data_IF_874840941351
#
_entry.id   IF_874840941351
#
_cell.length_a   1.000
_cell.length_b   1.000
_cell.length_c   1.000
_cell.angle_alpha   90.00
_cell.angle_beta   90.00
_cell.angle_gamma   90.00
#
_symmetry.space_group_name_H-M   'P 1'
#
loop_
_entity.id
_entity.type
_entity.pdbx_description
1 polymer ?
#
# COMPACT_ATOMS: atom_id res chain seq x y z
N UNK A 1 0.90 19.53 25.71
CA UNK A 1 0.59 17.94 25.06
C UNK A 1 1.48 17.56 23.97
N UNK A 2 2.87 16.79 24.27
CA UNK A 2 4.24 17.03 23.40
C UNK A 2 3.42 16.83 21.55
N UNK A 3 3.51 17.30 20.16
CA UNK A 3 2.96 17.01 19.01
C UNK A 3 3.43 15.65 19.11
N UNK A 4 2.66 14.88 18.40
CA UNK A 4 2.89 13.68 17.88
C UNK A 4 4.11 13.35 17.03
N UNK A 5 4.95 12.67 16.95
CA UNK A 5 6.55 12.52 15.82
C UNK A 5 6.00 11.03 15.07
N UNK A 6 5.93 11.40 13.56
CA UNK A 6 5.71 10.82 13.12
C UNK A 6 6.40 10.65 12.14
N UNK A 7 7.20 9.11 11.41
CA UNK A 7 8.19 8.98 10.59
C UNK A 7 7.85 8.77 9.29
N UNK A 8 8.01 9.59 8.66
CA UNK A 8 7.64 9.63 6.76
C UNK A 8 8.88 9.05 6.18
N UNK A 9 8.08 7.69 4.99
CA UNK A 9 9.03 7.57 4.39
C UNK A 9 8.55 7.30 2.69
N UNK A 10 9.39 8.21 2.11
CA UNK A 10 9.15 8.25 0.54
C UNK A 10 9.90 7.23 -0.13
N UNK A 11 9.39 6.13 -1.31
CA UNK A 11 10.42 5.48 -1.88
C UNK A 11 10.59 6.15 -2.85
N UNK A 12 11.69 5.95 -3.81
CA UNK A 12 11.10 6.28 -5.20
C UNK A 12 12.48 5.52 -5.88
N UNK A 13 12.67 5.62 -7.01
CA UNK A 13 13.60 5.30 -8.20
C UNK A 13 14.83 6.40 -8.73
N UNK A 14 14.39 7.94 -8.13
CA UNK A 14 15.18 8.44 -8.62
C UNK A 14 14.64 9.21 -10.18
N UNK A 15 13.68 8.30 -10.51
CA UNK A 15 13.31 9.10 -12.08
C UNK A 15 12.65 10.26 -12.62
N UNK A 16 11.80 10.82 -11.03
CA UNK A 16 11.18 11.98 -11.46
C UNK A 16 11.23 12.67 -10.61
N UNK A 17 12.09 13.87 -10.29
CA UNK A 17 12.78 14.84 -9.23
C UNK A 17 11.83 15.40 -8.93
N UNK A 18 11.17 15.86 -10.27
CA UNK A 18 9.94 17.12 -9.87
C UNK A 18 9.04 16.35 -9.13
N UNK A 19 8.56 15.21 -9.20
CA UNK A 19 7.22 14.71 -8.89
C UNK A 19 7.44 14.08 -7.53
N UNK A 20 8.75 13.96 -6.55
CA UNK A 20 9.53 13.79 -5.66
C UNK A 20 9.31 14.92 -4.70
N UNK A 21 9.48 15.96 -5.56
CA UNK A 21 9.59 17.81 -4.57
C UNK A 21 8.30 17.72 -4.59
N UNK A 22 7.04 17.88 -5.01
CA UNK A 22 5.88 17.70 -4.57
C UNK A 22 5.64 17.37 -3.27
N UNK A 23 6.34 15.61 -3.45
CA UNK A 23 5.74 14.61 -2.73
C UNK A 23 6.28 15.50 -1.38
N UNK A 24 7.99 15.85 -1.10
CA UNK A 24 8.29 16.45 0.13
C UNK A 24 7.92 17.32 0.17
N UNK A 25 7.94 18.89 -0.83
CA UNK A 25 7.18 20.09 -0.37
C UNK A 25 5.23 19.81 0.65
N UNK A 26 5.04 19.07 0.12
CA UNK A 26 3.56 18.45 0.83
C UNK A 26 3.61 18.28 1.81
N UNK A 27 4.74 17.18 2.51
CA UNK A 27 5.27 16.54 3.92
C UNK A 27 5.78 18.01 4.95
N UNK A 28 6.99 18.98 4.12
CA UNK A 28 7.04 20.10 4.94
C UNK A 28 5.80 20.86 5.33
N UNK A 29 5.12 21.25 4.39
CA UNK A 29 3.63 21.62 4.57
C UNK A 29 3.09 22.01 5.93
N UNK A 30 3.04 20.26 6.46
CA UNK A 30 2.68 19.49 7.70
C UNK A 30 2.39 20.40 8.58
N UNK A 31 1.03 21.13 9.67
CA UNK A 31 0.97 21.39 10.50
C UNK A 31 0.61 20.59 11.46
N UNK A 32 0.72 20.89 12.92
CA UNK A 32 0.00 20.24 14.21
C UNK A 32 0.48 19.02 14.65
N UNK A 33 1.75 18.35 13.19
CA UNK A 33 2.25 17.24 14.10
C UNK A 33 3.66 17.64 13.83
N UNK A 34 4.71 16.79 14.70
CA UNK A 34 6.17 16.49 14.02
C UNK A 34 6.56 15.51 13.49
N UNK A 35 7.27 15.76 12.10
CA UNK A 35 7.90 14.98 11.27
C UNK A 35 9.24 14.63 11.47
N UNK A 36 9.75 13.18 11.40
CA UNK A 36 11.02 12.76 10.66
C UNK A 36 11.11 12.16 9.17
N UNK A 37 11.69 12.08 8.13
CA UNK A 37 11.25 12.11 6.96
C UNK A 37 12.73 11.18 6.16
N UNK A 38 12.40 10.41 5.56
CA UNK A 38 13.69 9.82 4.99
C UNK A 38 12.59 9.34 3.31
N UNK A 39 13.84 9.79 2.78
CA UNK A 39 13.89 9.66 0.88
C UNK A 39 14.67 8.14 1.35
N UNK A 40 14.07 6.91 0.61
CA UNK A 40 15.03 5.67 0.20
C UNK A 40 14.86 5.89 -1.29
N UNK A 41 16.17 6.16 -1.65
CA UNK A 41 16.61 5.61 -3.10
C UNK A 41 16.39 3.72 -3.37
N UNK A 42 15.64 3.47 -4.28
CA UNK A 42 15.35 2.16 -4.98
C UNK A 42 16.44 1.57 -6.02
N UNK A 43 17.65 1.43 -5.63
CA UNK A 43 18.59 0.68 -6.80
C UNK A 43 19.52 2.13 -7.24
N UNK A 44 19.15 3.65 -6.29
CA UNK A 44 19.57 4.82 -6.24
C UNK A 44 19.89 5.48 -5.21
N UNK A 45 21.15 6.58 -5.23
CA UNK A 45 21.42 7.15 -4.33
C UNK A 45 20.82 8.85 -4.16
N UNK A 46 20.14 9.19 -3.57
CA UNK A 46 18.99 10.34 -2.77
C UNK A 46 20.63 11.02 -3.19
N UNK A 47 20.21 12.13 -3.52
CA UNK A 47 21.14 13.63 -3.66
C UNK A 47 19.99 14.85 -3.61
N UNK A 48 20.77 15.85 -2.84
CA UNK A 48 20.09 17.38 -3.48
C UNK A 48 18.71 17.33 -2.55
N UNK A 49 18.25 16.70 -1.71
CA UNK A 49 17.18 16.89 -0.45
C UNK A 49 17.12 18.03 -0.28
N UNK A 50 15.96 18.63 -0.14
CA UNK A 50 15.71 19.57 0.85
C UNK A 50 16.11 19.32 2.56
N UNK A 51 16.54 20.57 3.41
CA UNK A 51 16.34 20.79 4.49
C UNK A 51 15.34 20.14 5.41
N UNK A 52 16.39 19.31 6.43
CA UNK A 52 15.56 18.47 7.22
C UNK A 52 14.96 17.48 6.82
N UNK A 53 15.34 16.45 5.49
CA UNK A 53 14.87 15.34 4.90
C UNK A 53 16.20 14.54 4.86
N UNK A 54 16.20 13.56 5.39
CA UNK A 54 17.43 12.40 5.29
C UNK A 54 17.07 11.29 3.87
N UNK A 55 18.25 10.89 3.44
CA UNK A 55 18.22 10.08 2.49
C UNK A 55 18.77 8.72 2.72
N UNK A 56 18.62 7.56 2.39
CA UNK A 56 18.94 6.25 2.38
C UNK A 56 18.78 5.80 0.88
N UNK A 57 20.18 5.16 0.09
CA UNK A 57 20.52 4.59 -0.75
C UNK A 57 20.58 3.22 -0.73
N UNK A 58 19.68 2.27 -1.95
CA UNK A 58 19.87 0.78 -1.54
C UNK A 58 20.67 0.65 -3.04
N UNK A 59 21.54 -0.25 -3.31
CA UNK A 59 22.39 -0.68 -3.88
C UNK A 59 21.80 -0.96 -5.23
N UNK A 60 20.40 -1.81 -5.02
CA UNK A 60 19.63 -2.12 -6.15
C UNK A 60 18.41 -2.07 -5.73
N UNK A 61 17.17 -2.22 -7.34
CA UNK A 61 16.06 -1.94 -7.01
C UNK A 61 15.45 -3.38 -6.53
N UNK A 62 15.26 -3.04 -4.65
CA UNK A 62 14.41 -4.27 -4.22
C UNK A 62 12.96 -4.36 -4.40
N UNK A 63 12.48 -3.58 -5.21
CA UNK A 63 10.89 -3.63 -4.78
C UNK A 63 9.93 -2.60 -4.04
N UNK A 64 9.15 -2.43 -4.58
CA UNK A 64 8.07 -1.46 -3.15
C UNK A 64 8.43 -1.89 -1.82
N UNK A 65 7.69 -3.12 -1.39
CA UNK A 65 7.81 -3.42 0.08
C UNK A 65 8.90 -3.12 0.75
N UNK A 66 10.60 -4.27 0.05
CA UNK A 66 11.74 -4.07 0.24
C UNK A 66 11.98 -2.42 0.71
N UNK A 67 11.88 -1.92 0.19
CA UNK A 67 12.31 0.08 -0.14
C UNK A 67 11.48 0.11 1.02
N UNK A 68 10.37 0.50 1.03
CA UNK A 68 9.67 0.60 2.39
C UNK A 68 9.94 0.33 3.76
N UNK A 69 10.05 -1.14 4.07
CA UNK A 69 11.06 -1.81 5.44
C UNK A 69 12.22 -1.30 5.43
N UNK A 70 12.95 -0.61 4.14
CA UNK A 70 14.35 -0.41 4.49
C UNK A 70 14.25 1.02 5.46
N UNK A 71 13.67 2.02 4.58
CA UNK A 71 13.23 3.14 5.22
C UNK A 71 12.65 3.45 6.91
N UNK A 72 12.11 2.55 7.48
CA UNK A 72 10.63 2.10 8.37
C UNK A 72 11.86 2.32 9.50
N UNK A 73 13.14 1.78 10.01
CA UNK A 73 13.74 2.08 10.76
C UNK A 73 14.44 2.96 11.23
N UNK A 74 14.75 4.16 10.09
CA UNK A 74 15.53 5.19 9.99
C UNK A 74 14.86 6.43 9.89
N UNK A 75 13.46 6.27 10.49
CA UNK A 75 13.09 7.57 11.04
C UNK A 75 12.31 7.48 12.61
N UNK A 76 12.16 8.00 13.20
CA UNK A 76 11.61 8.01 14.21
C UNK A 76 9.82 8.53 14.41
N UNK A 77 9.28 8.29 15.74
CA UNK A 77 7.86 8.67 15.60
C UNK A 77 6.75 7.35 15.90
N UNK A 78 5.79 7.08 16.72
CA UNK A 78 4.98 6.35 16.83
C UNK A 78 3.83 5.89 15.72
N UNK A 79 4.01 6.37 14.79
CA UNK A 79 3.23 6.38 13.65
C UNK A 79 4.57 6.28 12.24
N UNK A 80 4.12 5.37 11.61
CA UNK A 80 5.11 5.27 10.52
C UNK A 80 3.95 5.49 9.61
N UNK A 81 4.20 6.71 8.78
CA UNK A 81 3.56 7.37 7.45
C UNK A 81 4.55 6.71 5.79
N UNK A 82 3.64 6.28 4.99
CA UNK A 82 4.17 5.82 3.80
C UNK A 82 3.52 5.82 2.68
N UNK A 83 4.40 7.54 1.99
CA UNK A 83 4.27 8.36 0.74
C UNK A 83 4.86 7.66 -0.65
N UNK A 84 4.20 7.79 -1.71
CA UNK A 84 4.66 7.63 -2.89
C UNK A 84 5.39 8.56 -3.62
N UNK A 85 6.36 8.41 -4.29
CA UNK A 85 7.27 9.64 -4.84
C UNK A 85 6.01 10.36 -5.45
N UNK A 86 5.49 10.58 -6.11
CA UNK A 86 3.88 10.65 -7.00
C UNK A 86 2.91 11.29 -6.49
N UNK A 87 3.05 11.21 -5.16
CA UNK A 87 1.92 11.82 -4.38
C UNK A 87 2.02 12.87 -3.65
N UNK A 88 1.35 13.56 -3.20
CA UNK A 88 1.28 14.46 -2.43
C UNK A 88 -0.32 14.85 -1.34
N UNK A 89 0.29 15.55 -0.27
CA UNK A 89 -1.06 15.53 0.76
C UNK A 89 -1.81 16.89 0.28
N UNK A 90 -3.13 17.03 0.41
CA UNK A 90 -4.31 18.13 -0.40
C UNK A 90 -3.96 19.06 0.57
N UNK A 91 -3.77 18.79 1.79
CA UNK A 91 -4.46 19.71 3.20
C UNK A 91 -2.70 20.09 4.26
N UNK A 92 -2.82 20.96 4.57
CA UNK A 92 -1.54 21.18 5.42
C UNK A 92 -1.29 20.34 7.20
N UNK A 93 -2.56 20.10 7.38
CA UNK A 93 -3.37 19.30 8.46
C UNK A 93 -3.36 17.88 8.48
N UNK A 94 -3.38 17.22 7.46
CA UNK A 94 -3.51 16.20 6.78
C UNK A 94 -3.24 14.82 7.70
N UNK A 95 -1.91 15.21 8.30
CA UNK A 95 -1.08 14.18 9.22
C UNK A 95 -1.19 14.37 10.61
N UNK A 96 -1.37 15.77 11.00
CA UNK A 96 -2.26 15.81 12.40
C UNK A 96 -3.95 15.37 12.34
N UNK A 97 -4.44 15.25 11.54
CA UNK A 97 -5.73 14.67 12.10
C UNK A 97 -5.32 13.34 11.75
N UNK A 98 -4.77 13.04 11.02
CA UNK A 98 -4.09 11.28 10.67
C UNK A 98 -3.80 10.88 12.32
N UNK A 99 -3.08 11.89 13.06
CA UNK A 99 -2.93 11.55 14.45
C UNK A 99 -3.74 11.17 15.41
N UNK A 100 -4.57 12.40 15.47
CA UNK A 100 -5.88 12.49 15.85
C UNK A 100 -6.65 11.84 16.07
N UNK A 101 -6.82 10.89 14.57
CA UNK A 101 -7.81 9.43 14.57
C UNK A 101 -6.83 8.50 15.12
N UNK A 102 -5.82 7.84 15.14
CA UNK A 102 -4.68 6.92 16.08
C UNK A 102 -4.69 7.17 17.14
N UNK A 103 -4.55 8.84 18.22
CA UNK A 103 -5.10 8.95 19.35
C UNK A 103 -6.51 8.64 20.03
N UNK A 104 -7.84 8.78 18.90
CA UNK A 104 -8.89 8.36 19.58
C UNK A 104 -9.13 7.45 19.31
N UNK A 105 -8.42 6.21 18.66
CA UNK A 105 -9.43 4.76 18.52
C UNK A 105 -7.72 3.94 18.44
N UNK A 106 -7.72 3.31 19.91
CA UNK A 106 -6.49 2.03 20.15
C UNK A 106 -5.91 0.99 19.47
N UNK A 107 -7.67 0.66 18.91
CA UNK A 107 -7.86 -0.50 18.17
C UNK A 107 -7.62 0.03 16.87
N UNK A 108 -7.52 1.25 16.04
CA UNK A 108 -6.80 1.58 14.47
C UNK A 108 -5.66 1.38 14.79
N UNK A 109 -5.58 0.44 13.26
CA UNK A 109 -3.71 -0.21 13.52
C UNK A 109 -3.36 0.41 12.09
N UNK A 110 -3.86 0.65 10.94
CA UNK A 110 -3.50 1.18 9.82
C UNK A 110 -4.47 1.84 9.23
N UNK A 111 -4.27 3.19 8.59
CA UNK A 111 -5.22 4.10 8.23
C UNK A 111 -4.59 4.21 6.51
N UNK A 112 -5.48 4.00 5.55
CA UNK A 112 -5.33 4.74 4.13
C UNK A 112 -5.60 6.26 3.79
N UNK A 113 -5.01 6.90 3.39
CA UNK A 113 -5.71 8.48 3.19
C UNK A 113 -7.11 8.17 1.62
N UNK A 114 -8.00 9.17 1.74
CA UNK A 114 -8.38 9.31 0.52
C UNK A 114 -7.29 9.49 -0.43
N UNK A 115 -8.11 9.17 -2.47
CA UNK A 115 -6.96 9.78 -3.15
C UNK A 115 -7.40 10.23 -4.09
N UNK A 116 -6.74 11.78 -4.64
CA UNK A 116 -7.77 11.99 -5.91
C UNK A 116 -6.63 12.63 -6.35
N UNK A 117 -7.32 12.66 -8.10
CA UNK A 117 -6.14 13.07 -9.00
C UNK A 117 -5.84 14.72 -8.78
N UNK A 118 -4.65 14.81 -8.75
CA UNK A 118 -3.54 15.94 -8.85
C UNK A 118 -4.26 17.30 -10.24
N UNK A 119 -4.25 16.51 -11.12
CA UNK A 119 -4.66 17.41 -12.45
C UNK A 119 -6.30 17.55 -12.65
N UNK A 120 -7.13 16.58 -11.46
CA UNK A 120 -8.90 16.61 -12.24
C UNK A 120 -8.59 15.60 -12.82
N UNK A 121 -9.88 14.73 -13.11
CA UNK A 121 -10.17 14.20 -14.51
C UNK A 121 -10.26 12.19 -13.62
N UNK A 122 -10.39 11.86 -14.61
CA UNK A 122 -10.72 10.33 -13.64
C UNK A 122 -10.18 9.57 -12.38
N UNK A 123 -10.82 9.43 -11.49
CA UNK A 123 -10.51 8.63 -10.17
C UNK A 123 -10.56 7.01 -10.40
N UNK A 124 -9.12 6.34 -10.00
CA UNK A 124 -8.55 5.26 -10.56
C UNK A 124 -9.73 4.28 -9.19
N UNK A 125 -10.08 3.37 -9.79
CA UNK A 125 -11.08 2.10 -9.28
C UNK A 125 -10.33 1.72 -7.85
N UNK A 126 -9.27 1.47 -8.20
CA UNK A 126 -8.27 0.94 -6.90
C UNK A 126 -7.74 1.41 -5.86
N UNK A 127 -8.03 3.07 -6.00
CA UNK A 127 -7.54 4.41 -4.73
C UNK A 127 -8.98 3.72 -3.85
N UNK A 128 -9.80 2.86 -3.98
CA UNK A 128 -10.68 3.42 -2.97
C UNK A 128 -11.23 1.64 -2.40
N UNK A 129 -10.56 1.21 -1.48
CA UNK A 129 -9.91 -0.23 -0.95
C UNK A 129 -11.86 -1.20 -0.69
N UNK A 130 -12.61 -0.51 -1.00
CA UNK A 130 -14.07 -1.28 -0.55
C UNK A 130 -14.68 -1.71 -2.13
N UNK A 131 -15.23 -2.61 -1.98
CA UNK A 131 -15.95 -3.75 -2.93
C UNK A 131 -16.94 -2.86 -3.73
N UNK A 132 -17.68 -1.82 -3.05
CA UNK A 132 -18.50 -0.55 -3.46
C UNK A 132 -17.91 0.19 -3.44
N UNK A 133 -17.73 1.17 -4.28
CA UNK A 133 -17.13 2.70 -4.06
C UNK A 133 -17.99 3.18 -3.23
N UNK A 134 -19.22 3.46 -4.20
CA UNK A 134 -20.02 4.68 -3.41
C UNK A 134 -19.39 5.98 -3.17
N UNK A 135 -19.85 6.89 -2.30
CA UNK A 135 -19.24 8.09 -1.73
C UNK A 135 -17.78 7.55 -1.69
N UNK A 136 -16.88 8.25 -2.49
CA UNK A 136 -15.78 7.81 -2.12
C UNK A 136 -14.89 8.54 -0.78
N UNK A 137 -15.70 9.92 -0.74
CA UNK A 137 -15.05 11.03 0.51
C UNK A 137 -15.46 10.35 1.92
N UNK A 138 -16.39 8.97 1.71
CA UNK A 138 -17.13 8.41 3.25
C UNK A 138 -15.59 7.33 4.07
N UNK A 139 -15.59 8.31 5.32
CA UNK A 139 -14.59 6.82 5.52
C UNK A 139 -15.39 5.75 6.11
N UNK A 140 -14.63 4.41 6.29
CA UNK A 140 -14.90 3.37 6.26
C UNK A 140 -14.22 2.22 6.63
N UNK A 141 -14.47 1.34 7.68
CA UNK A 141 -14.00 -0.15 7.92
C UNK A 141 -13.41 -0.84 6.28
N UNK A 142 -12.41 -1.10 6.35
CA UNK A 142 -11.48 -2.17 4.89
C UNK A 142 -11.04 -2.87 5.43
N UNK A 143 -11.10 -4.72 4.19
CA UNK A 143 -9.90 -5.22 4.89
C UNK A 143 -8.98 -5.57 4.04
N UNK A 144 -8.74 -4.57 2.56
CA UNK A 144 -7.40 -4.27 1.62
C UNK A 144 -7.12 -2.89 1.92
N UNK A 145 -5.74 -2.47 1.28
CA UNK A 145 -5.44 -0.99 1.39
C UNK A 145 -4.60 -1.02 0.25
N UNK A 146 -4.91 0.41 -0.56
CA UNK A 146 -4.07 0.99 -1.82
C UNK A 146 -2.68 1.56 -1.35
N UNK A 147 -1.84 1.24 -1.40
CA UNK A 147 -0.37 1.77 -0.55
C UNK A 147 0.43 2.93 -0.91
N UNK A 148 -0.04 4.27 -1.67
CA UNK A 148 0.77 4.91 -1.76
C UNK A 148 0.46 6.36 -0.66
N UNK A 149 -0.55 6.03 0.18
CA UNK A 149 -0.69 7.01 1.11
C UNK A 149 -1.25 6.53 2.66
N UNK A 150 -0.12 5.77 3.25
CA UNK A 150 -0.72 4.54 4.28
C UNK A 150 0.07 5.17 5.23
N UNK A 151 -0.62 5.21 7.05
CA UNK A 151 0.17 5.88 8.35
C UNK A 151 -0.70 4.44 9.02
N UNK A 152 0.42 3.86 9.75
CA UNK A 152 0.49 2.65 10.64
C UNK A 152 1.13 2.81 12.03
N UNK A 153 0.58 2.23 12.88
CA UNK A 153 0.94 2.26 14.41
C UNK A 153 2.73 1.56 13.98
N UNK A 154 3.71 2.26 14.64
CA UNK A 154 5.20 1.46 14.48
C UNK A 154 5.41 -0.14 14.74
N UNK A 155 4.78 0.16 16.51
CA UNK A 155 4.78 -0.93 16.93
C UNK A 155 3.71 -2.35 16.23
N UNK A 156 2.69 -2.04 15.55
CA UNK A 156 2.06 -2.78 15.14
C UNK A 156 2.44 -3.48 14.06
N UNK A 157 3.19 -2.36 12.67
CA UNK A 157 3.95 -2.50 11.58
C UNK A 157 5.29 -3.74 12.21
N UNK A 158 5.99 -3.34 13.17
CA UNK A 158 7.21 -4.12 13.74
C UNK A 158 6.33 -5.87 13.77
N UNK A 159 5.40 -5.59 14.72
CA UNK A 159 4.84 -7.12 15.77
C UNK A 159 4.45 -7.92 14.35
N UNK A 160 3.65 -7.00 13.34
CA UNK A 160 3.40 -7.52 12.10
C UNK A 160 4.29 -8.21 11.27
N UNK A 161 5.19 -7.76 11.35
CA UNK A 161 6.76 -8.32 10.28
C UNK A 161 6.96 -7.17 8.87
N UNK A 162 6.21 -6.07 9.08
CA UNK A 162 6.53 -4.70 8.11
C UNK A 162 5.69 -5.20 6.87
N UNK A 163 6.27 -4.54 5.79
CA UNK A 163 5.12 -4.66 4.60
C UNK A 163 5.97 -6.35 3.49
N UNK A 164 5.20 -6.97 3.05
CA UNK A 164 5.97 -8.25 2.30
C UNK A 164 6.88 -8.10 1.32
N UNK A 165 7.93 -8.33 1.81
CA UNK A 165 9.53 -7.77 0.44
C UNK A 165 9.25 -8.76 -0.16
N UNK A 166 9.42 -10.04 -0.24
CA UNK A 166 9.30 -10.90 -1.31
C UNK A 166 7.54 -10.79 -2.22
N UNK A 167 7.09 -9.81 -2.36
CA UNK A 167 5.66 -9.92 -2.90
C UNK A 167 6.33 -9.31 -4.14
N UNK A 168 7.57 -8.11 -3.57
CA UNK A 168 8.24 -6.64 -4.83
C UNK A 168 7.02 -5.68 -5.48
N UNK A 169 6.09 -6.48 -5.59
CA UNK A 169 5.12 -5.37 -6.58
C UNK A 169 3.82 -6.23 -6.15
N UNK A 170 2.17 -5.30 -6.24
CA UNK A 170 0.82 -5.74 -6.34
C UNK A 170 0.46 -6.46 -5.16
N UNK A 171 -0.27 -6.22 -4.39
CA UNK A 171 -0.98 -6.75 -3.05
C UNK A 171 -0.31 -6.64 -2.14
N UNK A 172 0.56 -5.96 -1.92
CA UNK A 172 1.61 -6.18 -0.11
C UNK A 172 0.53 -4.94 0.62
N UNK A 173 -0.48 -4.38 0.53
CA UNK A 173 -1.25 -3.97 1.06
C UNK A 173 -2.30 -5.03 1.25
N UNK A 174 -2.44 -5.88 0.72
CA UNK A 174 -3.65 -7.00 1.24
C UNK A 174 -2.85 -8.02 2.08
N UNK A 175 -2.00 -7.94 2.14
CA UNK A 175 -1.07 -8.76 3.14
C UNK A 175 -0.68 -8.11 4.30
N UNK A 176 -0.58 -7.09 4.01
CA UNK A 176 -0.26 -6.34 5.49
C UNK A 176 -1.71 -5.64 5.94
N UNK A 177 -2.54 -5.72 5.47
CA UNK A 177 -3.82 -5.17 6.21
C UNK A 177 -4.53 -6.91 6.57
N UNK A 178 -4.44 -8.15 5.91
CA UNK A 178 -4.99 -8.97 6.51
C UNK A 178 -4.03 -9.74 8.05
N UNK A 179 -3.14 -9.38 7.73
CA UNK A 179 -2.00 -8.97 9.26
C UNK A 179 -2.35 -8.53 10.36
N UNK A 180 -2.58 -7.41 9.98
CA UNK A 180 -3.11 -6.02 11.12
C UNK A 180 -4.50 -6.40 11.64
N UNK A 181 -5.41 -6.72 10.51
CA UNK A 181 -7.06 -7.35 11.22
C UNK A 181 -6.48 -8.67 11.77
N UNK A 182 -5.33 -9.98 11.41
CA UNK A 182 -5.33 -11.16 12.12
C UNK A 182 -4.58 -10.72 13.88
N UNK A 183 -4.35 -9.47 13.83
CA UNK A 183 -3.98 -8.63 15.01
C UNK A 183 -4.54 -8.55 15.72
N UNK A 184 -6.04 -8.11 15.48
CA UNK A 184 -6.58 -8.11 16.24
C UNK A 184 -7.16 -6.13 15.94
N UNK A 185 -6.45 -5.53 14.95
CA UNK A 185 -6.57 -4.33 14.81
C UNK A 185 -7.42 -3.67 13.79
N UNK A 186 -7.83 -2.51 13.70
CA UNK A 186 -8.62 -2.32 12.40
C UNK A 186 -8.03 -1.83 11.43
N UNK A 187 -8.90 -1.59 9.99
CA UNK A 187 -8.06 -1.56 8.98
C UNK A 187 -8.91 -0.18 8.49
N UNK A 188 -8.54 1.09 8.11
CA UNK A 188 -9.31 2.47 8.17
C UNK A 188 -9.30 3.30 7.06
N UNK A 189 -10.11 2.97 6.40
CA UNK A 189 -10.12 4.21 4.65
C UNK A 189 -10.90 5.63 4.92
N UNK A 190 -9.52 6.52 5.23
CA UNK A 190 -9.83 8.00 5.06
C UNK A 190 -10.15 8.63 4.44
N UNK A 191 -11.10 8.29 3.40
CA UNK A 191 -11.59 9.02 2.16
C UNK A 191 -12.09 11.07 2.49
N UNK A 192 -12.41 11.11 3.61
CA UNK A 192 -11.90 12.59 4.03
C UNK A 192 -11.10 13.53 4.64
N UNK A 193 -9.13 12.67 4.39
CA UNK A 193 -8.28 13.59 4.26
C UNK A 193 -7.44 12.89 2.94
N UNK A 194 -7.20 13.65 2.11
CA UNK A 194 -6.99 13.47 0.76
C UNK A 194 -5.28 13.43 0.50
N UNK A 195 -4.93 12.40 -0.46
CA UNK A 195 -3.37 12.57 -0.98
C UNK A 195 -3.81 12.54 -2.35
N UNK A 196 -3.24 13.55 -3.42
CA UNK A 196 -3.20 13.93 -4.96
C UNK A 196 -2.16 13.16 -5.27
N UNK A 197 -2.63 12.56 -6.37
CA UNK A 197 -2.02 11.45 -7.34
C UNK A 197 -2.23 11.44 -8.33
N UNK A 198 -1.36 11.42 -9.38
CA UNK A 198 -1.43 11.94 -10.63
C UNK A 198 -2.33 10.38 -11.05
N UNK A 199 -3.36 11.21 -12.36
CA UNK A 199 -4.40 10.88 -12.86
C UNK A 199 -4.12 9.48 -13.90
N UNK A 200 -4.99 7.94 -13.56
CA UNK A 200 -4.31 7.03 -14.25
C UNK A 200 -4.06 7.09 -15.95
N UNK A 201 -2.66 7.25 -15.83
CA UNK A 201 -2.15 7.81 -17.19
C UNK A 201 -2.75 6.38 -18.05
N UNK A 202 -3.22 6.53 -19.65
CA UNK A 202 -3.39 5.05 -20.62
C UNK A 202 -1.95 4.66 -21.02
N UNK A 203 -1.61 3.34 -19.68
CA UNK A 203 -0.41 2.76 -20.07
C UNK A 203 -0.40 2.44 -21.31
N UNK A 204 0.56 2.57 -22.32
CA UNK A 204 0.97 1.85 -23.42
C UNK A 204 0.92 -0.19 -23.11
N UNK A 205 0.43 -0.30 -24.34
CA UNK A 205 0.56 -2.07 -24.07
C UNK A 205 1.64 -2.25 -24.28
N UNK A 206 2.96 -3.30 -23.35
CA UNK A 206 4.19 -3.39 -23.40
C UNK A 206 4.57 -3.77 -21.60
N UNK A 207 5.85 -3.78 -21.70
CA UNK A 207 6.35 -4.80 -20.45
C UNK A 207 5.92 -4.11 -19.20
N UNK A 208 5.58 -2.75 -18.93
CA UNK A 208 5.50 -2.78 -17.40
C UNK A 208 3.58 -3.65 -17.31
N UNK A 209 2.53 -3.59 -18.25
CA UNK A 209 1.29 -3.91 -18.10
C UNK A 209 2.04 -5.82 -17.74
N UNK A 210 3.32 -6.33 -18.42
CA UNK A 210 3.70 -7.74 -18.37
C UNK A 210 4.07 -7.88 -16.68
N UNK A 211 5.04 -6.83 -16.10
CA UNK A 211 5.40 -6.86 -15.41
C UNK A 211 4.36 -6.95 -13.59
N UNK A 212 3.44 -5.81 -13.98
CA UNK A 212 2.02 -5.78 -13.19
C UNK A 212 1.33 -7.06 -13.27
N UNK A 213 0.84 -7.48 -14.39
CA UNK A 213 0.13 -8.90 -14.60
C UNK A 213 0.91 -10.16 -13.95
N UNK A 214 1.78 -10.58 -13.62
CA UNK A 214 3.25 -11.43 -13.92
C UNK A 214 3.21 -11.48 -12.16
N UNK A 215 2.92 -10.18 -11.40
CA UNK A 215 3.36 -10.12 -9.98
C UNK A 215 1.71 -9.87 -9.49
N UNK A 216 0.82 -10.08 -9.84
CA UNK A 216 -0.58 -9.88 -9.55
C UNK A 216 -1.44 -11.04 -9.50
N UNK A 217 -0.80 -11.97 -10.66
CA UNK A 217 -1.30 -13.77 -10.83
C UNK A 217 -0.50 -14.06 -10.07
N UNK A 218 0.65 -13.92 -9.47
CA UNK A 218 1.50 -14.77 -8.65
C UNK A 218 1.81 -14.79 -7.09
N UNK A 219 1.56 -13.06 -6.83
CA UNK A 219 0.80 -12.84 -5.30
C UNK A 219 -0.70 -13.17 -5.01
N UNK A 220 -1.22 -13.11 -6.02
CA UNK A 220 -2.70 -13.49 -5.88
C UNK A 220 -2.93 -15.12 -5.19
N UNK A 221 -1.80 -16.09 -5.77
CA UNK A 221 -1.76 -17.22 -5.60
C UNK A 221 -1.25 -17.26 -4.08
N UNK A 222 0.14 -16.56 -3.49
CA UNK A 222 0.74 -16.69 -2.91
C UNK A 222 -0.18 -15.85 -1.30
N UNK A 223 -1.14 -14.88 -1.32
CA UNK A 223 -2.06 -14.76 -0.86
C UNK A 223 -2.87 -15.64 -0.11
N UNK A 224 -3.29 -16.67 -1.05
CA UNK A 224 -4.18 -17.37 -1.04
C UNK A 224 -3.50 -18.94 -0.12
N UNK A 225 -2.40 -19.27 -0.90
CA UNK A 225 -1.55 -20.26 -0.09
C UNK A 225 -0.95 -19.54 1.12
N UNK A 226 -0.58 -18.56 1.99
CA UNK A 226 -0.60 -18.25 3.07
C UNK A 226 -1.26 -18.20 4.01
N UNK A 227 -2.49 -16.96 3.74
CA UNK A 227 -3.37 -16.79 4.79
C UNK A 227 -4.86 -17.69 4.67
N UNK A 228 -5.10 -18.09 3.54
CA UNK A 228 -6.54 -18.97 3.40
C UNK A 228 -6.62 -20.45 3.67
N UNK A 229 -7.56 -20.69 4.36
CA UNK A 229 -7.42 -22.42 4.00
C UNK A 229 -8.05 -22.82 2.63
N UNK A 230 -7.64 -23.64 2.24
CA UNK A 230 -7.69 -24.54 1.08
C UNK A 230 -9.31 -24.17 -0.29
N UNK A 231 -10.21 -24.29 0.12
CA UNK A 231 -11.14 -24.26 -0.57
C UNK A 231 -11.81 -22.18 -0.63
N UNK A 232 -11.79 -21.82 0.38
CA UNK A 232 -11.35 -20.36 0.12
C UNK A 232 -10.28 -19.38 -0.74
N UNK A 233 -9.27 -20.56 -0.67
CA UNK A 233 -8.11 -19.73 -1.26
C UNK A 233 -8.27 -20.06 -3.15
N UNK A 234 -8.64 -21.35 -3.12
CA UNK A 234 -9.17 -21.85 -4.56
C UNK A 234 -10.00 -21.00 -5.07
N UNK A 235 -11.10 -20.23 -4.48
CA UNK A 235 -12.41 -19.28 -5.02
C UNK A 235 -11.51 -17.60 -4.77
N UNK A 236 -10.65 -17.87 -4.46
CA UNK A 236 -10.31 -16.41 -4.19
C UNK A 236 -9.14 -16.27 -5.33
N UNK A 237 -8.55 -17.00 -5.15
CA UNK A 237 -7.29 -17.21 -7.06
C UNK A 237 -8.77 -17.72 -7.85
N UNK A 238 -9.80 -18.18 -7.98
CA UNK A 238 -10.11 -18.52 -9.42
C UNK A 238 -10.79 -17.25 -10.13
N UNK A 239 -11.72 -16.43 -8.99
CA UNK A 239 -12.44 -15.35 -8.80
C UNK A 239 -11.49 -14.41 -9.17
N UNK A 240 -10.45 -14.11 -9.01
CA UNK A 240 -9.07 -13.60 -9.41
C UNK A 240 -8.93 -13.46 -11.27
N UNK A 241 -8.74 -14.66 -11.61
CA UNK A 241 -8.44 -14.92 -12.65
C UNK A 241 -9.35 -15.14 -13.48
N UNK A 242 -10.82 -15.18 -13.19
CA UNK A 242 -12.14 -15.15 -14.34
C UNK A 242 -12.14 -13.40 -14.38
N UNK A 243 -11.48 -12.62 -13.59
CA UNK A 243 -11.74 -11.19 -14.21
C UNK A 243 -10.65 -10.92 -15.13
N UNK A 244 -9.38 -11.11 -14.47
CA UNK A 244 -7.78 -10.75 -15.13
C UNK A 244 -7.21 -11.16 -16.18
N UNK A 245 -7.84 -12.75 -16.56
CA UNK A 245 -6.97 -13.57 -17.42
C UNK A 245 -7.95 -12.92 -19.12
N UNK A 246 -9.01 -12.88 -18.87
CA UNK A 246 -9.76 -11.94 -20.59
C UNK A 246 -8.98 -10.65 -21.07
N UNK A 247 -8.87 -9.99 -19.85
CA UNK A 247 -8.40 -8.54 -19.80
C UNK A 247 -6.77 -8.62 -20.51
N UNK A 248 -5.59 -9.60 -19.84
CA UNK A 248 -4.54 -9.88 -19.90
C UNK A 248 -4.50 -10.82 -21.61
N UNK A 249 -5.21 -11.36 -22.17
CA UNK A 249 -5.51 -12.04 -23.12
C UNK A 249 -6.07 -10.95 -24.19
N UNK A 250 -6.80 -9.77 -23.57
CA UNK A 250 -7.15 -8.65 -25.06
C UNK A 250 -6.00 -7.52 -24.77
N UNK A 251 -4.76 -7.99 -23.55
CA UNK A 251 -3.90 -6.99 -23.70
C UNK A 251 -1.91 -7.42 -23.97
N UNK A 252 -2.53 -9.01 -24.45
CA UNK A 252 -1.08 -9.47 -24.89
C UNK A 252 -0.31 -10.22 -24.04
N UNK A 253 -0.87 -10.29 -22.43
CA UNK A 253 -0.09 -9.72 -21.59
C UNK A 253 -0.47 -11.56 -21.49
N UNK A 254 -1.22 -12.22 -21.26
CA UNK A 254 -1.51 -14.11 -21.03
C UNK A 254 -0.44 -14.82 -20.68
N UNK A 255 0.87 -14.88 -21.21
CA UNK A 255 1.58 -15.36 -20.70
C UNK A 255 2.29 -14.59 -19.60
N UNK A 256 2.58 -13.42 -19.25
CA UNK A 256 2.60 -13.13 -17.90
C UNK A 256 1.61 -13.53 -16.95
N UNK A 257 0.53 -13.41 -17.27
CA UNK A 257 -0.51 -13.88 -15.88
C UNK A 257 -0.34 -15.59 -15.83
N UNK A 258 -0.05 -16.81 -17.02
CA UNK A 258 0.23 -17.60 -16.69
C UNK A 258 1.10 -18.04 -16.76
N UNK A 259 2.36 -17.66 -16.27
CA UNK A 259 3.49 -17.80 -15.78
C UNK A 259 3.34 -17.55 -14.16
N UNK A 260 3.08 -16.38 -14.28
CA UNK A 260 2.46 -15.68 -12.69
C UNK A 260 1.95 -17.14 -11.48
N UNK A 261 1.01 -17.29 -12.64
CA UNK A 261 0.14 -18.47 -11.89
C UNK A 261 0.94 -19.63 -11.43
N UNK A 262 1.50 -20.13 -12.37
CA UNK A 262 2.73 -21.19 -12.73
C UNK A 262 3.79 -21.17 -11.34
N UNK A 263 4.08 -20.21 -11.30
CA UNK A 263 5.44 -19.77 -10.24
C UNK A 263 4.75 -19.35 -9.02
N UNK A 264 3.49 -18.81 -8.58
CA UNK A 264 2.79 -18.83 -7.45
C UNK A 264 2.32 -20.50 -6.98
N UNK A 265 1.97 -21.17 -7.46
CA UNK A 265 2.13 -22.51 -6.99
C UNK A 265 2.75 -23.18 -6.85
N UNK A 266 4.11 -23.39 -8.07
CA UNK A 266 4.96 -24.19 -7.89
C UNK A 266 6.60 -23.52 -7.18
N UNK A 267 6.37 -22.58 -6.83
CA UNK A 267 7.30 -21.40 -6.68
C UNK A 267 7.58 -21.93 -5.57
N UNK A 268 8.91 -21.39 -4.31
CA UNK A 268 8.74 -20.65 -3.02
C UNK A 268 8.09 -19.97 -2.65
N UNK A 269 7.11 -19.45 -1.38
CA UNK A 269 6.30 -19.07 -0.98
C UNK A 269 6.40 -18.60 0.01
N UNK A 270 6.28 -17.21 0.54
CA UNK A 270 6.56 -16.80 2.04
C UNK A 270 5.83 -17.44 2.99
N UNK A 271 6.48 -18.00 4.47
CA UNK A 271 6.23 -18.47 5.20
C UNK A 271 4.69 -18.51 5.56
N UNK A 272 3.73 -19.87 5.81
CA UNK A 272 2.66 -19.74 6.22
C UNK A 272 2.13 -19.09 7.68
N UNK A 273 0.87 -18.02 7.42
CA UNK A 273 0.46 -17.83 8.39
C UNK A 273 -1.27 -17.95 8.02
N UNK A 274 -1.87 -18.79 8.70
CA UNK A 274 -3.28 -18.93 8.42
C UNK A 274 -3.92 -17.79 9.02
N UNK A 275 -5.29 -17.45 8.69
CA UNK A 275 -5.84 -16.27 9.01
C UNK A 275 -6.84 -17.06 10.17
N UNK A 276 -7.43 -16.19 11.28
CA UNK A 276 -8.11 -17.36 12.63
C UNK A 276 -9.58 -16.94 11.64
N UNK A 277 -10.18 -17.91 11.88
CA UNK A 277 -11.86 -17.87 11.73
C UNK A 277 -12.44 -16.11 11.94
N UNK A 278 -12.19 -15.72 12.96
CA UNK A 278 -12.74 -14.21 13.51
C UNK A 278 -12.21 -13.35 12.44
N UNK A 279 -11.20 -13.69 11.67
CA UNK A 279 -10.84 -12.62 10.88
C UNK A 279 -11.21 -12.93 9.53
N UNK A 280 -11.24 -13.94 9.09
CA UNK A 280 -12.02 -13.80 7.93
C UNK A 280 -13.68 -13.38 8.00
N UNK A 281 -14.13 -13.58 9.19
CA UNK A 281 -15.58 -13.07 9.75
C UNK A 281 -15.72 -11.27 9.58
N UNK A 282 -14.39 -10.73 9.71
CA UNK A 282 -14.15 -9.61 10.39
C UNK A 282 -13.75 -9.24 8.77
N UNK A 283 -13.36 -9.24 7.91
CA UNK A 283 -13.02 -9.04 6.17
C UNK A 283 -14.16 -8.97 5.75
N UNK A 284 -15.53 -10.20 5.97
CA UNK A 284 -17.08 -9.89 5.33
C UNK A 284 -17.57 -9.11 6.02
N UNK A 285 -17.29 -8.77 6.96
CA UNK A 285 -17.90 -7.40 7.60
C UNK A 285 -17.84 -6.35 7.26
N UNK A 286 -16.29 -5.90 6.81
CA UNK A 286 -15.61 -4.90 6.39
C UNK A 286 -15.69 -4.55 4.99
N UNK A 287 -17.14 -5.49 4.11
CA UNK A 287 -17.74 -5.33 2.79
C UNK A 287 -16.67 -6.55 2.05
N UNK A 288 -15.72 -6.85 2.21
CA UNK A 288 -14.57 -7.28 1.10
C UNK A 288 -14.53 -8.87 1.59
N UNK A 289 -15.51 -9.68 1.03
CA UNK A 289 -15.05 -11.38 1.94
C UNK A 289 -13.98 -12.25 1.07
N UNK A 290 -13.31 -12.86 1.51
CA UNK A 290 -11.76 -13.19 1.49
C UNK A 290 -12.20 -14.47 0.12
N UNK A 291 -13.19 -13.89 -0.45
CA UNK A 291 -13.48 -15.32 -1.96
C UNK A 291 -13.06 -13.66 -3.40
N UNK A 292 -13.07 -12.74 -2.84
CA UNK A 292 -13.16 -11.30 -4.03
C UNK A 292 -12.02 -10.81 -3.95
#
# INVERSE_FOLDING_TARGET
VGQTLTGCVVLTTGKRPEVLALALESLQRQRGVGLDIVVVGNGWEPSGLPAGVRGLGLEADEGIPAGRNAGAPDVAGELLFFLDDDASLAEDDALARVAERFAADPRLGVLQLGVAPREGGAYSRDWVPRLRVGDRTRPSDVAVLWEGAVAIRRELFEQVGGWPAEFRFVHEGVDLAWRVLDAGYRVHYAGDIVALHPAPAPVPAGERHGYSTYFGARNRVWLARRHLPFPLGVLFVASFAARTLPRALKAGNARAALRGYRDGLRGPYPRRRKLRARTLWRMTRAGRPPVI
#
